data_IF_293663097922
#
_entry.id   IF_293663097922
#
_cell.length_a   1.000
_cell.length_b   1.000
_cell.length_c   1.000
_cell.angle_alpha   90.00
_cell.angle_beta   90.00
_cell.angle_gamma   90.00
#
_symmetry.space_group_name_H-M   'P 1'
#
loop_
_entity.id
_entity.type
_entity.pdbx_description
1 polymer ?
#
# COMPACT_ATOMS: atom_id res chain seq x y z
N UNK A 1 -24.32 58.17 3.29
CA UNK A 1 -23.66 57.37 3.06
C UNK A 1 -23.52 57.20 4.59
N UNK A 2 -23.49 55.83 4.56
CA UNK A 2 -23.62 55.14 6.82
C UNK A 2 -22.72 55.68 6.98
N UNK A 3 -22.38 56.67 8.28
CA UNK A 3 -21.11 56.72 9.17
C UNK A 3 -21.04 55.91 10.37
N UNK A 4 -21.49 54.73 10.45
CA UNK A 4 -21.85 53.73 11.41
C UNK A 4 -21.79 52.46 10.98
N UNK A 5 -20.81 52.45 9.82
CA UNK A 5 -21.24 50.54 9.58
C UNK A 5 -20.07 49.91 10.49
N UNK A 6 -18.76 50.76 10.75
CA UNK A 6 -17.45 50.27 11.96
C UNK A 6 -18.54 49.48 13.06
N UNK A 7 -19.21 50.36 13.83
CA UNK A 7 -19.28 50.45 14.68
C UNK A 7 -20.55 49.01 15.13
N UNK A 8 -21.85 49.01 13.69
CA UNK A 8 -22.12 47.71 13.56
C UNK A 8 -21.56 46.40 13.65
N UNK A 9 -20.66 46.85 12.56
CA UNK A 9 -19.79 45.42 11.96
C UNK A 9 -19.08 45.28 13.63
N UNK A 10 -18.61 45.78 14.15
CA UNK A 10 -17.47 45.25 15.54
C UNK A 10 -18.99 44.74 16.81
N UNK A 11 -20.10 45.15 16.63
CA UNK A 11 -21.24 44.77 17.60
C UNK A 11 -21.39 43.07 17.03
N UNK A 12 -21.48 43.29 16.06
CA UNK A 12 -21.99 42.15 15.35
C UNK A 12 -21.03 40.74 15.65
N UNK A 13 -19.72 41.56 15.28
CA UNK A 13 -18.24 40.50 15.46
C UNK A 13 -18.59 39.97 16.97
N UNK A 14 -18.63 41.11 18.12
CA UNK A 14 -19.03 40.69 19.56
C UNK A 14 -19.84 39.75 19.83
N UNK A 15 -21.38 39.81 19.16
CA UNK A 15 -22.35 38.76 19.09
C UNK A 15 -21.68 37.71 18.62
N UNK A 16 -20.92 37.70 17.81
CA UNK A 16 -21.12 35.83 17.36
C UNK A 16 -19.65 35.54 18.09
N UNK A 17 -18.31 36.54 18.57
CA UNK A 17 -17.74 36.00 19.81
C UNK A 17 -18.76 35.10 20.84
N UNK A 18 -19.37 36.17 21.42
CA UNK A 18 -20.00 35.67 22.47
C UNK A 18 -21.13 34.53 22.17
N UNK A 19 -21.37 34.16 21.46
CA UNK A 19 -22.58 33.66 21.06
C UNK A 19 -21.66 32.06 20.64
N UNK A 20 -20.65 32.11 20.15
CA UNK A 20 -19.45 30.82 20.12
C UNK A 20 -18.79 30.39 21.68
N UNK A 21 -18.81 31.45 22.11
CA UNK A 21 -18.34 31.46 23.84
C UNK A 21 -19.76 30.25 24.49
N UNK A 22 -20.69 31.05 24.45
CA UNK A 22 -21.97 30.36 25.09
C UNK A 22 -21.69 28.73 24.90
N UNK A 23 -21.95 28.51 23.28
CA UNK A 23 -22.03 26.64 22.77
C UNK A 23 -21.09 26.51 23.44
N UNK A 24 -19.46 26.84 23.46
CA UNK A 24 -18.45 26.18 23.89
C UNK A 24 -18.78 25.76 25.24
N UNK A 25 -19.09 26.81 26.29
CA UNK A 25 -19.46 26.42 27.47
C UNK A 25 -20.66 25.56 28.06
N UNK A 26 -21.45 25.79 27.23
CA UNK A 26 -22.65 24.85 27.35
C UNK A 26 -22.17 23.67 26.79
N UNK A 27 -21.43 22.81 25.85
CA UNK A 27 -20.96 21.91 25.31
C UNK A 27 -20.00 21.50 26.66
N UNK A 28 -18.78 21.93 27.17
CA UNK A 28 -17.98 21.55 27.74
C UNK A 28 -19.01 21.24 29.36
N UNK A 29 -19.92 22.04 29.70
CA UNK A 29 -20.86 21.80 30.80
C UNK A 29 -21.40 20.36 30.57
N UNK A 30 -22.26 19.99 29.66
CA UNK A 30 -22.48 18.85 29.07
C UNK A 30 -21.31 17.16 29.28
N UNK A 31 -20.11 17.92 28.62
CA UNK A 31 -18.98 16.67 29.10
C UNK A 31 -19.05 16.56 30.19
N UNK A 32 -18.90 17.95 31.19
CA UNK A 32 -18.47 17.50 32.88
C UNK A 32 -19.30 16.68 33.68
N UNK A 33 -20.86 16.91 33.03
CA UNK A 33 -21.73 15.67 33.65
C UNK A 33 -21.78 14.49 32.95
N UNK A 34 -21.20 13.94 32.01
CA UNK A 34 -21.20 12.79 31.28
C UNK A 34 -19.84 11.96 31.76
N UNK A 35 -19.18 12.66 31.95
CA UNK A 35 -17.99 12.50 32.54
C UNK A 35 -17.70 11.97 34.19
N UNK A 36 -18.88 12.32 34.67
CA UNK A 36 -18.93 11.99 36.07
C UNK A 36 -20.33 10.41 36.44
N UNK A 37 -20.80 10.63 35.18
CA UNK A 37 -21.64 9.50 35.27
C UNK A 37 -21.50 8.05 34.44
N UNK A 38 -20.86 7.03 35.44
CA UNK A 38 -20.55 5.62 34.85
C UNK A 38 -21.56 5.01 34.05
N UNK A 39 -22.42 4.97 33.87
CA UNK A 39 -23.55 4.67 32.87
C UNK A 39 -23.16 5.26 31.22
N UNK A 40 -22.98 6.97 31.11
CA UNK A 40 -22.69 7.70 29.97
C UNK A 40 -21.28 6.72 29.55
N UNK A 41 -20.29 6.89 30.92
CA UNK A 41 -18.88 6.35 30.26
C UNK A 41 -18.82 4.78 30.12
N UNK A 42 -19.74 3.94 30.46
CA UNK A 42 -20.17 2.38 30.33
C UNK A 42 -20.47 2.37 28.21
N UNK A 43 -21.64 3.29 28.15
CA UNK A 43 -22.19 3.41 26.89
C UNK A 43 -20.95 3.89 25.51
N UNK A 44 -20.37 5.15 25.95
CA UNK A 44 -19.14 5.56 25.37
C UNK A 44 -18.17 4.50 24.76
N UNK A 45 -18.06 3.59 25.76
CA UNK A 45 -17.11 2.27 26.25
C UNK A 45 -17.06 1.68 25.24
N UNK A 46 -18.75 1.06 25.06
CA UNK A 46 -18.84 0.25 24.12
C UNK A 46 -19.47 0.42 22.92
N UNK A 47 -19.46 1.60 22.83
CA UNK A 47 -19.87 2.33 21.14
C UNK A 47 -18.34 2.35 20.54
N UNK A 48 -17.22 2.63 21.71
CA UNK A 48 -15.88 2.58 21.29
C UNK A 48 -15.04 1.22 20.70
N UNK A 49 -15.46 0.17 21.86
CA UNK A 49 -15.33 -1.19 21.65
C UNK A 49 -15.81 -1.84 20.56
N UNK A 50 -17.16 -1.77 19.77
CA UNK A 50 -18.16 -1.83 18.48
C UNK A 50 -17.70 -0.99 17.47
N UNK A 51 -16.76 0.21 17.26
CA UNK A 51 -16.27 0.67 16.40
C UNK A 51 -15.07 0.07 16.36
N UNK A 52 -14.09 -0.28 16.98
CA UNK A 52 -12.87 -0.97 17.04
C UNK A 52 -13.43 -2.14 16.48
N UNK A 53 -14.06 -3.38 16.83
CA UNK A 53 -14.47 -4.51 15.50
C UNK A 53 -15.01 -3.91 14.40
N UNK A 54 -15.51 -2.79 14.32
CA UNK A 54 -15.62 -2.58 12.64
C UNK A 54 -14.61 -2.06 12.22
N UNK A 55 -13.63 -1.76 12.50
CA UNK A 55 -12.21 -1.34 12.35
C UNK A 55 -11.43 -2.48 11.97
N UNK A 56 -11.14 -3.60 12.62
CA UNK A 56 -10.08 -4.03 12.94
C UNK A 56 -10.85 -5.66 12.29
N UNK A 57 -12.05 -6.06 12.66
CA UNK A 57 -12.39 -7.59 12.25
C UNK A 57 -13.28 -7.99 11.73
N UNK A 58 -13.25 -6.87 10.75
CA UNK A 58 -14.37 -6.69 9.16
C UNK A 58 -13.73 -6.26 8.28
N UNK A 59 -14.12 -6.95 6.88
CA UNK A 59 -13.57 -6.32 5.54
C UNK A 59 -14.07 -5.38 4.67
N UNK A 60 -15.97 -5.61 4.58
CA UNK A 60 -16.50 -5.19 3.68
C UNK A 60 -16.85 -3.65 4.38
N UNK A 61 -16.98 -3.26 5.36
CA UNK A 61 -17.53 -1.99 6.33
C UNK A 61 -16.13 -1.32 6.60
N UNK A 62 -15.32 -2.16 6.78
CA UNK A 62 -14.02 -1.43 7.37
C UNK A 62 -13.48 -0.51 6.73
N UNK A 63 -13.39 0.93 6.61
CA UNK A 63 -12.51 1.93 6.19
C UNK A 63 -10.80 1.56 6.18
N UNK A 64 -10.61 1.11 7.12
CA UNK A 64 -8.99 0.88 7.27
C UNK A 64 -8.88 -0.38 6.30
N UNK A 65 -9.88 -1.33 6.66
CA UNK A 65 -9.50 -2.76 5.23
C UNK A 65 -9.49 -1.88 4.34
N UNK A 66 -10.58 -1.24 3.63
CA UNK A 66 -10.40 -0.72 2.53
C UNK A 66 -9.41 -0.20 1.84
N UNK A 67 -8.96 0.69 3.27
CA UNK A 67 -7.33 1.28 2.13
C UNK A 67 -6.61 0.85 2.02
N UNK A 68 -6.06 -0.34 3.28
CA UNK A 68 -5.37 -1.63 3.16
C UNK A 68 -5.54 -2.09 1.48
N UNK A 69 -6.30 -2.76 1.08
CA UNK A 69 -7.07 -3.50 -0.16
C UNK A 69 -6.62 -2.38 -1.40
N UNK A 70 -7.22 -1.09 -1.17
CA UNK A 70 -6.82 -0.44 -2.16
C UNK A 70 -5.54 0.00 -2.50
N UNK A 71 -4.41 0.29 -1.63
CA UNK A 71 -3.03 0.28 -1.56
C UNK A 71 -2.64 -0.97 -2.05
N UNK A 72 -3.11 -2.12 -1.78
CA UNK A 72 -2.60 -3.31 -2.57
C UNK A 72 -2.67 -3.35 -4.05
N UNK A 73 -3.88 -3.48 -4.71
CA UNK A 73 -4.07 -3.11 -5.17
C UNK A 73 -3.79 -2.62 -6.28
N UNK A 74 -3.44 -1.05 -6.29
CA UNK A 74 -2.72 0.16 -6.84
C UNK A 74 -1.38 -0.38 -6.85
N UNK A 75 -0.84 -0.86 -6.34
CA UNK A 75 0.59 -1.54 -6.46
C UNK A 75 0.53 -2.61 -7.45
N UNK A 76 -0.08 -3.21 -6.90
CA UNK A 76 -0.67 -4.44 -7.79
C UNK A 76 -0.68 -4.21 -9.63
N UNK A 77 -1.70 -3.19 -9.66
CA UNK A 77 -2.13 -2.91 -11.10
C UNK A 77 -0.97 -2.08 -11.97
N UNK A 78 -0.27 -1.17 -10.94
CA UNK A 78 0.66 -0.71 -11.82
C UNK A 78 1.99 -1.67 -12.13
N UNK A 79 2.12 -2.55 -11.42
CA UNK A 79 2.97 -3.40 -12.24
C UNK A 79 2.55 -4.53 -13.03
N UNK A 80 0.98 -4.72 -13.63
CA UNK A 80 0.55 -5.69 -13.78
C UNK A 80 0.46 -4.64 -15.74
N UNK A 81 0.21 -3.50 -15.51
CA UNK A 81 -0.08 -2.29 -16.72
C UNK A 81 2.00 -2.37 -17.12
N UNK A 82 2.76 -2.15 -16.52
CA UNK A 82 3.61 -2.06 -17.21
C UNK A 82 4.71 -3.54 -17.23
N UNK A 83 4.60 -4.55 -16.96
CA UNK A 83 5.49 -5.18 -16.09
C UNK A 83 5.76 -5.80 -17.61
N UNK A 84 5.14 -5.86 -19.00
CA UNK A 84 5.43 -6.23 -19.87
C UNK A 84 6.19 -5.03 -21.14
N UNK A 85 5.74 -3.42 -20.83
CA UNK A 85 5.67 -2.49 -21.64
C UNK A 85 7.77 -1.90 -21.00
N UNK A 86 8.57 -2.59 -20.32
CA UNK A 86 9.83 -1.73 -20.40
C UNK A 86 10.55 -2.62 -21.74
N UNK A 87 11.15 -1.62 -22.44
CA UNK A 87 11.80 -2.06 -23.39
C UNK A 87 12.55 -3.44 -23.68
N UNK A 88 13.41 -3.40 -22.57
CA UNK A 88 14.18 -4.83 -22.28
C UNK A 88 14.29 -5.19 -20.68
N UNK A 89 14.28 -6.46 -20.16
CA UNK A 89 15.25 -6.65 -18.96
C UNK A 89 16.03 -8.06 -19.28
N UNK A 90 17.06 -7.85 -18.17
CA UNK A 90 18.25 -9.17 -18.73
C UNK A 90 19.84 -8.81 -17.89
N UNK A 91 20.54 -9.69 -18.04
CA UNK A 91 21.28 -9.70 -17.30
C UNK A 91 22.66 -8.98 -17.66
N UNK A 92 22.34 -8.03 -18.89
CA UNK A 92 23.31 -6.98 -19.99
C UNK A 92 24.40 -8.28 -20.32
N UNK A 93 25.84 -7.62 -20.86
CA UNK A 93 26.48 -8.18 -21.56
C UNK A 93 27.54 -9.32 -21.02
N UNK A 94 27.26 -9.22 -19.60
CA UNK A 94 27.59 -10.43 -18.81
C UNK A 94 26.35 -11.13 -18.01
N UNK A 95 26.70 -12.94 -18.68
CA UNK A 95 25.05 -13.51 -18.89
C UNK A 95 24.97 -13.73 -17.17
N UNK A 96 26.02 -13.49 -16.15
CA UNK A 96 26.31 -14.06 -14.89
C UNK A 96 25.81 -12.62 -14.12
N UNK A 97 25.91 -11.57 -14.62
CA UNK A 97 25.97 -10.23 -14.01
C UNK A 97 24.24 -10.27 -13.44
N UNK A 98 23.67 -9.25 -12.32
CA UNK A 98 22.69 -8.73 -12.57
C UNK A 98 21.43 -9.19 -12.53
N UNK A 99 21.62 -11.02 -11.86
CA UNK A 99 20.54 -11.80 -11.60
C UNK A 99 20.52 -13.08 -12.80
N UNK A 100 21.55 -12.44 -13.73
CA UNK A 100 21.59 -13.95 -14.99
C UNK A 100 20.44 -13.68 -16.34
N UNK A 101 20.55 -14.77 -16.44
CA UNK A 101 19.07 -15.28 -17.41
C UNK A 101 17.99 -15.35 -16.87
N UNK A 102 17.07 -15.08 -16.90
CA UNK A 102 15.66 -15.74 -16.18
C UNK A 102 14.36 -15.81 -16.56
N UNK A 103 13.43 -16.90 -16.37
CA UNK A 103 12.00 -16.69 -17.20
C UNK A 103 11.30 -16.95 -15.95
N UNK A 104 10.16 -16.02 -16.02
CA UNK A 104 9.45 -15.89 -14.53
C UNK A 104 8.08 -16.17 -15.13
N UNK A 105 7.45 -17.43 -14.18
CA UNK A 105 6.28 -17.84 -14.73
C UNK A 105 4.65 -17.12 -13.89
N UNK A 106 3.70 -16.54 -14.31
CA UNK A 106 2.74 -16.13 -13.74
C UNK A 106 2.86 -14.44 -13.62
N UNK A 107 3.62 -13.80 -14.91
CA UNK A 107 3.68 -12.59 -14.65
C UNK A 107 3.09 -12.30 -16.11
N UNK A 108 2.51 -10.77 -16.02
CA UNK A 108 1.85 -10.26 -16.82
C UNK A 108 2.74 -10.13 -18.40
N UNK A 109 2.82 -10.94 -18.83
CA UNK A 109 3.37 -10.29 -20.68
C UNK A 109 2.44 -10.01 -21.90
N UNK A 110 2.89 -9.42 -23.13
CA UNK A 110 2.29 -9.67 -23.80
C UNK A 110 1.97 -10.92 -24.44
N UNK A 111 0.42 -10.58 -24.43
CA UNK A 111 -0.11 -12.36 -24.88
C UNK A 111 0.40 -13.64 -24.04
N UNK A 112 0.78 -13.24 -23.03
CA UNK A 112 1.53 -14.47 -22.74
C UNK A 112 1.32 -14.50 -20.82
N UNK A 113 1.71 -15.49 -20.44
CA UNK A 113 1.83 -15.31 -18.76
C UNK A 113 3.10 -15.68 -18.02
N UNK A 114 4.11 -15.35 -19.26
CA UNK A 114 5.45 -15.87 -18.54
C UNK A 114 6.56 -14.65 -19.14
N UNK A 115 7.53 -14.24 -18.63
CA UNK A 115 8.31 -13.22 -19.11
C UNK A 115 9.94 -13.57 -19.17
N UNK A 116 10.71 -13.66 -20.05
CA UNK A 116 12.04 -13.94 -20.21
C UNK A 116 12.96 -12.60 -19.96
N UNK A 117 13.40 -12.23 -18.80
CA UNK A 117 14.90 -11.71 -18.59
C UNK A 117 16.08 -11.85 -19.53
N UNK A 118 16.80 -11.77 -20.68
CA UNK A 118 17.53 -11.88 -21.82
C UNK A 118 18.42 -10.88 -22.52
N UNK A 119 17.76 -9.83 -21.92
CA UNK A 119 19.06 -8.94 -22.76
C UNK A 119 20.25 -8.89 -23.07
N UNK A 120 21.02 -8.30 -23.70
CA UNK A 120 22.04 -8.31 -23.69
C UNK A 120 22.57 -6.55 -23.23
N UNK A 121 21.66 -5.60 -23.15
CA UNK A 121 22.02 -4.80 -23.19
C UNK A 121 22.13 -4.25 -21.47
N UNK A 122 23.00 -3.47 -20.97
CA UNK A 122 23.57 -3.51 -20.10
C UNK A 122 22.13 -2.67 -18.99
N UNK A 123 22.03 -3.31 -17.88
CA UNK A 123 20.88 -2.69 -17.28
C UNK A 123 21.12 -1.18 -16.67
N UNK A 124 20.61 -0.71 -16.55
CA UNK A 124 20.49 0.80 -15.41
C UNK A 124 19.26 2.52 -15.87
N UNK A 125 19.50 2.83 -15.00
CA UNK A 125 18.13 3.98 -14.91
C UNK A 125 18.20 4.49 -16.47
N UNK A 126 16.50 4.12 -17.26
CA UNK A 126 16.35 4.47 -18.50
C UNK A 126 16.65 3.71 -19.12
N UNK A 127 17.11 2.51 -19.26
CA UNK A 127 17.40 1.30 -19.78
C UNK A 127 16.64 0.35 -19.29
N UNK A 128 17.59 -0.94 -19.74
CA UNK A 128 16.87 -2.26 -19.64
C UNK A 128 16.45 -2.56 -17.85
N UNK A 129 15.61 -3.09 -17.45
CA UNK A 129 15.68 -3.81 -15.81
C UNK A 129 16.59 -4.50 -15.56
N UNK A 130 17.43 -4.67 -14.51
CA UNK A 130 17.97 -6.11 -14.61
C UNK A 130 17.17 -7.01 -13.96
N UNK A 131 17.89 -8.34 -14.56
CA UNK A 131 16.88 -9.69 -13.52
C UNK A 131 16.42 -9.67 -12.66
N UNK A 132 17.52 -8.99 -11.78
CA UNK A 132 17.36 -9.05 -10.28
C UNK A 132 16.37 -8.39 -9.51
N UNK A 133 16.36 -7.12 -10.03
CA UNK A 133 15.45 -6.12 -9.88
C UNK A 133 13.88 -6.69 -10.30
N UNK A 134 14.13 -7.09 -11.15
CA UNK A 134 12.99 -7.87 -11.81
C UNK A 134 12.12 -8.87 -11.26
N UNK A 135 13.07 -9.99 -10.62
CA UNK A 135 12.98 -10.64 -9.48
C UNK A 135 12.86 -10.38 -8.40
N UNK A 136 13.26 -9.27 -7.83
CA UNK A 136 12.74 -8.34 -6.38
C UNK A 136 11.11 -8.31 -6.68
N UNK A 137 10.86 -7.42 -7.51
CA UNK A 137 9.24 -7.06 -8.41
C UNK A 137 8.05 -7.99 -7.88
N UNK A 138 9.06 -9.08 -8.99
CA UNK A 138 8.02 -10.54 -9.36
C UNK A 138 7.33 -11.50 -7.87
N UNK A 139 9.16 -11.42 -7.07
CA UNK A 139 8.47 -12.21 -5.82
C UNK A 139 7.71 -11.25 -4.92
N UNK A 140 7.63 -9.95 -4.94
CA UNK A 140 6.37 -9.19 -3.87
C UNK A 140 4.79 -9.48 -4.65
N UNK A 141 4.89 -8.94 -6.24
CA UNK A 141 3.59 -9.21 -7.18
C UNK A 141 3.54 -10.32 -6.74
N UNK A 142 4.28 -11.71 -6.57
CA UNK A 142 3.24 -13.34 -6.30
C UNK A 142 2.42 -13.46 -5.11
N UNK A 143 3.84 -12.99 -3.74
CA UNK A 143 3.21 -12.87 -2.38
C UNK A 143 1.55 -12.02 -2.65
N UNK A 144 1.46 -10.93 -3.16
CA UNK A 144 -0.08 -9.95 -2.63
C UNK A 144 -0.61 -10.93 -3.76
N UNK A 145 -0.49 -11.06 -4.97
CA UNK A 145 -1.33 -11.94 -5.84
C UNK A 145 -1.91 -13.46 -5.01
N UNK A 146 -1.00 -14.04 -4.40
CA UNK A 146 -1.56 -14.72 -3.56
C UNK A 146 -2.61 -14.42 -2.31
N UNK A 147 -1.53 -13.55 -1.86
CA UNK A 147 -3.00 -13.44 -1.17
C UNK A 147 -4.08 -12.64 -0.98
N UNK A 148 -4.24 -12.28 -2.30
CA UNK A 148 -5.82 -11.47 -3.01
C UNK A 148 -6.46 -12.75 -3.57
N UNK A 149 -5.65 -13.51 -3.64
CA UNK A 149 -6.53 -14.73 -4.55
C UNK A 149 -6.63 -15.90 -3.47
N UNK A 150 -5.83 -16.27 -2.04
CA UNK A 150 -6.26 -17.16 -1.36
C UNK A 150 -7.75 -17.67 -1.17
N UNK A 151 -7.44 -18.92 -0.53
CA UNK A 151 -8.53 -20.09 -0.08
C UNK A 151 -8.05 -20.73 0.55
N UNK A 152 -8.90 -21.22 1.23
CA UNK A 152 -8.49 -22.21 2.09
C UNK A 152 -7.44 -21.97 3.18
N UNK A 153 -6.68 -23.22 3.10
CA UNK A 153 -5.36 -23.12 4.72
C UNK A 153 -4.96 -22.18 4.09
N UNK A 154 -4.65 -20.97 3.19
CA UNK A 154 -4.02 -19.76 3.30
C UNK A 154 -4.54 -18.34 3.74
N UNK A 155 -5.95 -18.78 4.02
CA UNK A 155 -6.83 -17.64 4.29
C UNK A 155 -7.85 -17.47 3.32
N UNK A 156 -8.88 -16.60 3.04
CA UNK A 156 -9.65 -16.17 2.19
C UNK A 156 -9.30 -15.23 1.98
N UNK A 157 -8.82 -14.52 1.21
CA UNK A 157 -8.11 -13.33 0.65
C UNK A 157 -7.36 -13.01 1.65
N UNK A 158 -7.32 -11.23 1.78
CA UNK A 158 -6.18 -10.34 2.59
C UNK A 158 -7.20 -10.96 3.56
N UNK A 159 -6.51 -11.31 4.74
CA UNK A 159 -7.47 -11.42 6.18
C UNK A 159 -7.52 -9.44 6.98
N UNK A 160 -8.68 -9.91 7.65
CA UNK A 160 -8.54 -8.54 8.84
C UNK A 160 -7.72 -7.74 9.31
N UNK A 161 -8.06 -6.56 10.13
CA UNK A 161 -6.62 -6.16 10.55
C UNK A 161 -6.22 -6.56 11.61
N UNK A 162 -6.84 -7.13 12.56
CA UNK A 162 -6.60 -8.08 13.96
C UNK A 162 -6.14 -9.34 13.74
N UNK A 163 -6.35 -9.97 12.35
CA UNK A 163 -5.59 -11.18 12.04
C UNK A 163 -4.10 -11.02 11.43
N UNK A 164 -2.98 -11.15 12.42
CA UNK A 164 -1.93 -11.16 12.34
C UNK A 164 -1.21 -12.78 12.12
N UNK A 165 -1.87 -13.61 12.21
CA UNK A 165 -1.52 -15.27 12.07
C UNK A 165 -1.15 -16.26 11.33
N UNK A 166 -2.45 -15.65 10.30
CA UNK A 166 -2.73 -16.09 8.89
C UNK A 166 -1.04 -16.82 7.88
N UNK A 167 -0.75 -17.76 7.77
CA UNK A 167 0.16 -18.14 6.65
C UNK A 167 -0.01 -17.65 5.47
N UNK A 168 0.60 -17.51 4.78
CA UNK A 168 0.78 -18.03 3.12
C UNK A 168 1.75 -18.49 2.60
N UNK A 169 1.85 -20.08 2.32
CA UNK A 169 2.92 -21.02 1.46
C UNK A 169 2.36 -20.81 0.45
N UNK A 170 3.30 -20.84 -0.09
CA UNK A 170 3.36 -21.47 -1.95
C UNK A 170 4.63 -21.36 -2.61
N UNK A 171 5.19 -22.00 -3.77
CA UNK A 171 6.04 -22.10 -4.48
C UNK A 171 5.72 -21.31 -5.57
N UNK A 172 6.65 -20.26 -5.65
CA UNK A 172 7.06 -19.75 -6.73
C UNK A 172 7.75 -20.66 -8.43
N UNK A 173 6.77 -20.96 -9.08
CA UNK A 173 7.79 -21.63 -10.45
C UNK A 173 8.30 -20.15 -11.69
N UNK A 174 9.58 -20.79 -11.98
CA UNK A 174 10.71 -19.80 -13.05
C UNK A 174 11.15 -20.90 -13.58
N UNK A 175 11.76 -20.15 -14.55
CA UNK A 175 13.76 -20.91 -15.13
C UNK A 175 14.77 -20.00 -14.60
N UNK A 176 15.95 -20.65 -14.41
CA UNK A 176 17.06 -20.20 -14.87
C UNK A 176 17.31 -20.99 -16.38
N UNK A 177 18.15 -19.76 -16.42
CA UNK A 177 18.45 -20.10 -17.93
C UNK A 177 20.11 -20.03 -18.07
N UNK A 178 20.97 -21.20 -18.32
CA UNK A 178 22.29 -21.18 -18.80
C UNK A 178 23.14 -21.26 -19.87
N UNK A 179 24.21 -21.06 -20.23
CA UNK A 179 24.68 -21.50 -21.52
C UNK A 179 24.51 -19.95 -21.98
N UNK A 180 24.55 -20.13 -23.36
CA UNK A 180 24.15 -19.08 -24.31
C UNK A 180 25.08 -18.41 -24.61
N UNK A 181 24.72 -17.68 -26.35
CA UNK A 181 25.64 -16.54 -26.81
C UNK A 181 24.84 -15.62 -27.34
N UNK A 182 25.59 -14.43 -27.89
CA UNK A 182 24.87 -13.50 -28.19
C UNK A 182 24.21 -13.85 -29.57
N UNK A 183 23.10 -13.23 -29.50
CA UNK A 183 22.29 -12.99 -31.03
C UNK A 183 22.92 -12.95 -32.16
N UNK A 184 23.15 -13.09 -33.44
CA UNK A 184 23.49 -12.55 -34.49
C UNK A 184 23.34 -11.18 -34.50
N UNK A 185 24.64 -10.28 -34.31
CA UNK A 185 24.31 -8.25 -34.43
C UNK A 185 22.90 -7.94 -35.41
N UNK A 186 21.81 -7.80 -34.96
CA UNK A 186 21.90 -6.84 -36.45
C UNK A 186 21.50 -5.44 -35.91
N UNK A 187 21.26 -4.49 -37.54
CA UNK A 187 20.78 -3.35 -37.55
C UNK A 187 19.97 -2.55 -37.20
N UNK A 188 19.37 -1.88 -36.28
CA UNK A 188 17.86 -1.27 -36.06
C UNK A 188 18.21 0.30 -36.08
N UNK A 189 17.29 0.81 -36.57
CA UNK A 189 17.05 2.32 -37.19
C UNK A 189 17.64 3.25 -35.69
N UNK A 190 17.53 2.94 -34.86
CA UNK A 190 18.20 3.60 -33.50
C UNK A 190 20.02 3.32 -33.20
N UNK A 191 20.17 2.29 -33.75
CA UNK A 191 21.63 1.57 -33.73
C UNK A 191 22.72 2.17 -34.12
N UNK A 192 22.30 3.57 -34.80
CA UNK A 192 23.06 4.66 -35.44
C UNK A 192 24.36 4.57 -36.48
N UNK A 193 23.31 3.16 -37.30
CA UNK A 193 24.42 2.24 -38.41
C UNK A 193 24.99 1.12 -38.11
N UNK A 194 25.48 0.75 -37.03
CA UNK A 194 26.03 -0.41 -36.21
C UNK A 194 25.28 -1.71 -36.01
N UNK A 195 26.01 -2.82 -36.16
CA UNK A 195 25.13 -3.67 -36.26
C UNK A 195 25.41 -4.14 -34.36
N UNK A 196 24.52 -4.56 -33.42
CA UNK A 196 24.89 -4.41 -32.09
C UNK A 196 23.98 -5.88 -31.77
N UNK A 197 24.19 -6.46 -30.56
CA UNK A 197 23.80 -7.85 -29.71
C UNK A 197 22.57 -7.31 -29.45
N UNK A 198 20.93 -8.04 -28.98
CA UNK A 198 20.14 -7.31 -28.07
C UNK A 198 19.49 -8.05 -26.88
N UNK A 199 20.24 -9.69 -26.97
CA UNK A 199 19.76 -10.73 -26.57
C UNK A 199 20.78 -12.18 -26.53
N UNK A 200 20.46 -12.75 -25.24
CA UNK A 200 21.31 -14.08 -25.24
C UNK A 200 20.13 -14.81 -25.96
N UNK A 201 20.55 -15.95 -26.85
CA UNK A 201 19.95 -16.82 -27.57
C UNK A 201 20.76 -18.39 -27.03
N UNK A 202 19.82 -19.66 -27.61
CA UNK A 202 20.46 -20.89 -27.54
C UNK A 202 20.95 -21.28 -25.94
N UNK A 203 20.17 -20.66 -25.16
CA UNK A 203 20.42 -21.14 -23.69
C UNK A 203 19.74 -22.46 -23.51
N UNK A 204 20.16 -22.95 -21.95
CA UNK A 204 19.21 -23.95 -22.11
C UNK A 204 18.23 -23.91 -20.33
N UNK A 205 17.40 -24.30 -20.34
CA UNK A 205 16.42 -24.19 -19.38
C UNK A 205 16.69 -24.87 -18.09
N UNK A 206 16.49 -24.16 -17.01
CA UNK A 206 16.66 -25.26 -15.47
C UNK A 206 15.67 -24.81 -14.80
N UNK A 207 14.78 -25.44 -14.59
CA UNK A 207 13.19 -24.97 -13.76
C UNK A 207 13.94 -24.68 -12.23
N UNK A 208 13.49 -23.84 -11.64
CA UNK A 208 13.31 -23.58 -10.25
C UNK A 208 12.47 -23.19 -9.36
N UNK A 209 12.25 -23.44 -8.55
CA UNK A 209 11.40 -23.64 -7.16
C UNK A 209 11.95 -22.33 -6.07
N UNK A 210 10.94 -21.61 -5.81
CA UNK A 210 11.24 -20.50 -4.53
C UNK A 210 9.91 -20.75 -3.70
N UNK A 211 10.14 -21.46 -2.69
CA UNK A 211 9.48 -22.19 -1.43
C UNK A 211 9.26 -20.37 -0.79
N UNK A 212 7.92 -20.23 -1.13
CA UNK A 212 7.60 -18.85 0.33
C UNK A 212 7.27 -19.37 1.31
N UNK A 213 7.23 -18.91 2.51
CA UNK A 213 6.73 -19.45 3.78
C UNK A 213 6.63 -17.70 4.58
N UNK A 214 5.31 -16.54 4.69
CA UNK A 214 5.51 -15.52 4.87
C UNK A 214 4.14 -15.74 5.82
N UNK A 215 3.60 -14.32 6.21
CA UNK A 215 2.56 -14.25 6.60
C UNK A 215 1.71 -13.47 6.29
N UNK A 216 0.49 -13.91 6.07
CA UNK A 216 -0.91 -13.18 5.38
C UNK A 216 -1.44 -12.14 5.94
N UNK A 217 -0.55 -11.13 6.55
CA UNK A 217 -1.53 -9.89 7.15
C UNK A 217 -0.57 -8.46 6.52
N UNK A 218 -1.77 -7.67 6.94
CA UNK A 218 -1.88 -6.52 6.30
C UNK A 218 -0.24 -5.90 6.14
N UNK A 219 0.42 -5.96 7.52
CA UNK A 219 1.38 -5.20 7.45
C UNK A 219 2.55 -5.40 6.29
N UNK A 220 2.43 -7.23 6.65
CA UNK A 220 3.61 -8.20 5.90
C UNK A 220 3.27 -7.56 4.17
N UNK A 221 1.99 -7.80 3.91
CA UNK A 221 1.52 -7.18 2.68
C UNK A 221 2.02 -5.82 2.01
N UNK A 222 1.54 -4.87 2.60
CA UNK A 222 2.28 -3.93 2.77
C UNK A 222 4.05 -3.27 2.22
N UNK A 223 4.40 -4.10 2.71
CA UNK A 223 5.77 -3.93 2.74
C UNK A 223 6.02 -4.64 1.47
N UNK A 224 5.25 -5.68 0.90
CA UNK A 224 5.93 -6.02 -0.22
C UNK A 224 5.27 -4.75 -1.49
N UNK A 225 4.11 -4.30 -1.38
CA UNK A 225 3.39 -3.48 -2.24
C UNK A 225 4.16 -2.36 -2.30
N UNK A 226 5.06 -1.68 -0.98
CA UNK A 226 6.37 -1.05 -1.02
C UNK A 226 7.64 -0.90 -1.55
N UNK A 227 7.89 -2.47 -1.42
CA UNK A 227 9.15 -3.05 -2.74
C UNK A 227 8.87 -3.24 -4.08
N UNK A 228 7.42 -3.62 -4.71
CA UNK A 228 7.57 -3.26 -5.86
C UNK A 228 7.34 -1.61 -6.32
N UNK A 229 6.99 -0.65 -5.69
CA UNK A 229 6.86 0.54 -6.33
C UNK A 229 8.08 1.38 -6.06
N UNK A 230 8.91 1.14 -4.59
CA UNK A 230 10.32 1.56 -4.28
C UNK A 230 11.48 0.83 -5.52
N UNK A 231 11.21 -0.32 -5.77
CA UNK A 231 11.81 -1.00 -7.15
C UNK A 231 11.97 -0.59 -8.34
N UNK A 232 10.68 0.08 -8.51
CA UNK A 232 10.28 0.68 -9.89
C UNK A 232 10.87 1.79 -9.98
N UNK A 233 10.61 2.37 -8.79
CA UNK A 233 10.47 3.84 -8.71
C UNK A 233 12.45 4.00 -8.83
N UNK A 234 13.24 3.17 -8.01
CA UNK A 234 14.56 3.27 -8.17
C UNK A 234 15.24 2.75 -9.28
N UNK A 235 15.05 1.87 -9.88
CA UNK A 235 15.34 1.11 -11.34
C UNK A 235 15.04 2.09 -12.36
N UNK A 236 13.89 2.33 -12.36
CA UNK A 236 13.68 3.67 -13.48
C UNK A 236 13.99 3.20 -14.83
N UNK A 237 13.28 2.26 -15.49
CA UNK A 237 13.65 1.50 -16.47
C UNK A 237 13.19 2.43 -17.73
N UNK A 238 13.61 2.15 -18.89
CA UNK A 238 12.88 2.68 -20.08
C UNK A 238 11.73 2.06 -20.28
N UNK A 239 10.49 2.51 -20.65
CA UNK A 239 9.47 2.32 -20.84
C UNK A 239 9.25 3.27 -22.58
N UNK A 240 8.74 1.82 -23.68
CA UNK A 240 8.20 2.02 -24.57
C UNK A 240 6.67 1.27 -24.50
N UNK A 241 5.81 2.48 -25.13
CA UNK A 241 4.29 2.00 -25.12
C UNK A 241 4.69 2.72 -26.75
N UNK A 242 4.71 2.00 -27.90
CA UNK A 242 4.71 2.52 -29.20
C UNK A 242 3.60 3.48 -30.18
N UNK A 243 3.01 4.41 -29.07
CA UNK A 243 1.82 5.18 -29.68
C UNK A 243 0.58 4.76 -29.99
N UNK A 244 0.71 3.37 -29.96
CA UNK A 244 -0.68 2.99 -30.20
C UNK A 244 -1.66 2.36 -29.09
N UNK A 245 -2.83 3.27 -29.06
CA UNK A 245 -3.64 2.82 -28.58
C UNK A 245 -3.91 2.57 -27.07
N UNK A 246 -3.05 1.42 -26.48
CA UNK A 246 -3.07 0.75 -25.35
C UNK A 246 -3.22 1.85 -24.26
N UNK A 247 -2.97 3.16 -24.43
CA UNK A 247 -2.82 3.58 -23.06
C UNK A 247 -3.10 5.19 -23.69
N UNK A 248 -4.38 5.84 -23.02
CA UNK A 248 -5.29 6.89 -23.69
C UNK A 248 -4.55 7.75 -22.29
N UNK A 249 -3.53 9.33 -23.00
CA UNK A 249 -3.09 9.84 -22.43
C UNK A 249 -1.18 9.50 -22.24
N UNK A 250 -1.21 8.59 -22.18
CA UNK A 250 0.50 8.17 -22.19
C UNK A 250 1.11 8.12 -23.82
N UNK A 251 2.00 9.01 -23.98
CA UNK A 251 2.27 8.72 -25.31
C UNK A 251 3.95 8.76 -25.21
N UNK A 252 4.56 8.23 -26.26
CA UNK A 252 6.17 8.18 -26.04
C UNK A 252 6.87 7.72 -25.23
N UNK A 253 8.17 7.76 -25.91
CA UNK A 253 9.36 6.90 -24.64
C UNK A 253 9.39 7.64 -23.51
N UNK A 254 9.52 6.96 -22.68
CA UNK A 254 10.97 7.68 -21.20
C UNK A 254 10.93 6.65 -20.29
N UNK A 255 11.06 6.81 -18.64
CA UNK A 255 11.24 6.09 -17.85
C UNK A 255 9.84 6.03 -17.49
N UNK A 256 10.28 4.70 -15.97
CA UNK A 256 8.90 3.95 -15.74
C UNK A 256 8.76 5.80 -14.45
N UNK A 257 9.77 5.99 -13.78
CA UNK A 257 10.21 7.41 -12.33
C UNK A 257 9.38 8.38 -13.32
N UNK A 258 9.64 8.36 -14.58
CA UNK A 258 9.53 10.01 -15.21
C UNK A 258 7.64 9.91 -15.82
N UNK A 259 7.31 8.65 -16.52
CA UNK A 259 6.10 9.05 -17.36
C UNK A 259 5.12 8.49 -16.33
N UNK A 260 5.33 8.11 -14.97
CA UNK A 260 4.56 7.26 -13.96
C UNK A 260 5.01 7.97 -13.08
N UNK A 261 5.55 8.79 -12.59
CA UNK A 261 6.10 9.98 -11.52
C UNK A 261 4.89 10.09 -10.36
N UNK A 262 3.87 10.84 -10.57
CA UNK A 262 2.19 11.03 -9.93
C UNK A 262 2.32 9.84 -9.64
N UNK A 263 1.56 8.94 -10.65
CA UNK A 263 0.79 7.53 -9.99
C UNK A 263 1.40 6.93 -8.72
N UNK A 264 3.05 6.95 -9.19
CA UNK A 264 3.88 5.91 -8.35
C UNK A 264 3.86 6.96 -6.83
N UNK A 265 4.41 8.60 -7.03
CA UNK A 265 4.18 9.24 -5.50
C UNK A 265 2.85 8.97 -4.92
N UNK A 266 1.94 8.76 -5.63
CA UNK A 266 0.63 8.56 -5.00
C UNK A 266 0.17 7.04 -4.26
N UNK A 267 0.31 6.41 -5.26
CA UNK A 267 0.78 4.79 -4.68
C UNK A 267 1.61 4.62 -3.55
N UNK A 268 3.23 5.02 -3.51
CA UNK A 268 3.77 5.50 -2.43
C UNK A 268 3.27 6.13 -0.88
N UNK A 269 2.41 6.78 -1.33
CA UNK A 269 1.39 8.01 -0.01
C UNK A 269 0.49 6.97 0.38
N UNK A 270 0.22 5.98 -0.60
CA UNK A 270 -1.55 5.37 0.15
C UNK A 270 -0.97 4.09 0.73
N UNK A 271 0.36 3.68 0.20
CA UNK A 271 0.81 2.42 1.31
C UNK A 271 1.08 3.23 2.16
N UNK A 272 2.31 4.36 2.73
CA UNK A 272 2.55 4.77 3.85
C UNK A 272 1.44 4.95 4.89
N UNK A 273 0.26 5.58 4.18
CA UNK A 273 -0.83 6.10 4.95
C UNK A 273 -1.36 4.60 5.46
N UNK A 274 -1.86 3.95 4.74
CA UNK A 274 -2.49 2.36 5.45
C UNK A 274 -1.49 1.37 6.22
N UNK A 275 0.23 1.67 5.90
CA UNK A 275 1.11 0.88 6.85
C UNK A 275 0.75 2.07 8.05
N UNK A 276 0.49 2.95 8.21
CA UNK A 276 0.44 3.87 9.61
C UNK A 276 -0.78 3.22 10.53
N UNK A 277 -1.76 3.23 9.17
CA UNK A 277 -3.41 3.29 9.63
C UNK A 277 -3.33 1.30 10.32
N UNK A 278 -2.33 0.30 9.88
CA UNK A 278 -2.06 -0.51 10.80
C UNK A 278 -0.95 -0.20 11.57
N UNK A 279 -0.46 0.13 11.79
CA UNK A 279 0.37 1.17 13.05
C UNK A 279 -0.72 0.92 14.36
N UNK A 280 -1.52 2.48 14.01
CA UNK A 280 -2.57 2.39 15.08
C UNK A 280 -3.57 1.44 15.39
N UNK A 281 -4.01 0.40 14.15
CA UNK A 281 -4.86 -0.50 14.81
C UNK A 281 -4.08 -1.63 16.34
N UNK A 282 -2.70 -1.78 15.91
CA UNK A 282 -2.26 -2.36 17.17
C UNK A 282 -2.29 -1.72 18.93
N UNK A 283 -2.75 -0.22 18.87
CA UNK A 283 -2.80 0.87 19.64
C UNK A 283 -4.28 0.34 20.16
N UNK A 284 -5.31 0.49 19.26
CA UNK A 284 -6.75 0.00 19.19
C UNK A 284 -6.85 -1.08 20.34
N UNK A 285 -5.95 -2.29 19.88
CA UNK A 285 -6.44 -3.80 20.14
C UNK A 285 -5.51 -3.31 21.78
N UNK A 286 -4.58 -3.02 21.85
CA UNK A 286 -3.73 -2.95 23.07
C UNK A 286 -4.34 -2.50 24.33
N UNK A 287 -5.55 -1.15 23.60
CA UNK A 287 -6.34 -0.80 25.07
C UNK A 287 -7.89 -0.90 24.58
N UNK A 288 -7.94 -1.86 24.10
CA UNK A 288 -9.85 -2.32 24.38
C UNK A 288 -10.27 -2.28 25.59
N UNK A 289 -11.31 -1.88 24.99
CA UNK A 289 -12.21 -0.97 26.15
C UNK A 289 -13.26 -2.21 26.66
N UNK A 290 -13.45 -3.62 26.80
CA UNK A 290 -14.18 -4.60 27.27
C UNK A 290 -13.75 -4.83 28.35
N UNK A 291 -12.40 -4.51 28.69
CA UNK A 291 -11.99 -5.46 29.97
C UNK A 291 -12.38 -5.39 31.37
N UNK A 292 -13.31 -4.43 31.75
CA UNK A 292 -14.36 -3.88 32.85
C UNK A 292 -15.14 -2.77 32.69
N UNK A 293 -16.84 -2.83 32.76
CA UNK A 293 -17.40 -2.10 32.88
C UNK A 293 -17.21 -0.77 34.26
N UNK A 294 -17.45 -0.22 34.24
CA UNK A 294 -17.83 0.90 36.14
C UNK A 294 -18.72 0.47 36.76
N UNK A 295 -19.16 0.14 37.78
CA UNK A 295 -20.07 -0.10 38.87
C UNK A 295 -21.03 0.94 38.89
N UNK A 296 -22.06 1.04 38.46
CA UNK A 296 -22.99 1.69 38.21
C UNK A 296 -23.77 1.78 39.38
N UNK A 297 -23.70 1.11 40.56
CA UNK A 297 -23.99 0.68 41.62
C UNK A 297 -23.21 1.88 42.90
N UNK A 298 -22.19 2.20 42.97
CA UNK A 298 -21.32 2.87 43.57
C UNK A 298 -21.29 4.47 43.09
N UNK A 299 -21.31 4.84 43.97
CA UNK A 299 -20.90 6.92 43.62
C UNK A 299 -19.45 6.55 42.75
N UNK A 300 -18.78 7.20 41.84
CA UNK A 300 -18.05 7.20 40.97
C UNK A 300 -17.25 8.85 41.30
N UNK A 301 -16.12 8.84 41.80
CA UNK A 301 -15.59 9.69 41.73
C UNK A 301 -14.13 9.81 40.20
N UNK A 302 -14.09 10.96 39.15
CA UNK A 302 -13.64 11.14 38.23
C UNK A 302 -12.31 11.52 38.39
N UNK A 303 -12.01 11.96 39.82
CA UNK A 303 -10.39 12.32 40.26
C UNK A 303 -9.80 11.18 41.04
N UNK A 304 -10.39 10.10 41.53
CA UNK A 304 -9.68 8.86 41.54
C UNK A 304 -10.07 7.24 41.14
N UNK A 305 -10.95 7.70 40.04
CA UNK A 305 -11.70 6.05 39.67
C UNK A 305 -11.75 6.09 38.26
N UNK A 306 -10.82 7.02 37.59
CA UNK A 306 -10.81 7.12 36.32
C UNK A 306 -9.73 6.74 35.99
N UNK A 307 -8.76 5.46 35.94
CA UNK A 307 -7.63 5.03 35.40
C UNK A 307 -7.48 4.30 34.15
N UNK A 308 -8.40 4.16 34.16
CA UNK A 308 -9.16 3.63 32.25
C UNK A 308 -8.75 4.68 31.28
N UNK A 309 -9.08 5.75 31.89
CA UNK A 309 -9.59 7.02 30.55
C UNK A 309 -8.33 7.06 30.03
N UNK A 310 -7.03 6.87 30.25
CA UNK A 310 -5.62 7.16 29.40
C UNK A 310 -5.77 6.05 28.17
N UNK A 311 -6.00 4.79 28.54
CA UNK A 311 -5.99 3.45 27.21
C UNK A 311 -7.57 3.99 26.56
N UNK A 312 -8.75 4.29 27.13
CA UNK A 312 -10.09 4.97 26.77
C UNK A 312 -9.66 5.66 25.34
N UNK A 313 -8.62 7.21 25.83
CA UNK A 313 -7.60 8.32 24.96
C UNK A 313 -7.08 7.59 23.86
N UNK A 314 -6.51 6.52 24.22
CA UNK A 314 -5.33 5.82 23.38
C UNK A 314 -6.29 5.43 21.94
N UNK A 315 -7.13 4.55 22.60
CA UNK A 315 -8.07 4.20 21.50
C UNK A 315 -9.00 4.68 20.86
N UNK A 316 -9.30 5.72 21.56
CA UNK A 316 -10.83 6.90 20.52
C UNK A 316 -9.10 7.59 19.73
N UNK A 317 -8.31 8.24 20.35
CA UNK A 317 -7.49 9.03 19.26
C UNK A 317 -6.90 7.64 18.00
N UNK A 318 -6.38 6.66 18.26
CA UNK A 318 -6.12 6.16 16.98
C UNK A 318 -7.59 5.63 16.08
N UNK A 319 -8.37 5.14 16.19
CA UNK A 319 -9.32 4.85 15.72
C UNK A 319 -9.88 6.47 14.81
N UNK A 320 -9.67 7.79 15.33
CA UNK A 320 -10.14 8.70 14.48
C UNK A 320 -8.84 8.86 13.65
N UNK A 321 -7.75 8.84 13.96
CA UNK A 321 -6.72 8.56 12.92
C UNK A 321 -6.80 7.45 12.21
N UNK A 322 -7.06 6.56 12.52
CA UNK A 322 -7.52 4.99 11.55
C UNK A 322 -8.38 5.74 9.96
N UNK A 323 -9.75 6.46 10.33
CA UNK A 323 -10.22 6.99 9.98
C UNK A 323 -9.64 7.84 9.19
N UNK A 324 -9.31 9.30 9.09
CA UNK A 324 -8.49 9.87 8.28
C UNK A 324 -7.32 9.61 7.64
N UNK A 325 -6.86 8.36 7.90
CA UNK A 325 -5.68 7.78 7.14
C UNK A 325 -6.44 7.43 5.99
N UNK A 326 -7.63 6.35 6.16
CA UNK A 326 -8.31 5.75 5.19
C UNK A 326 -8.71 6.83 4.34
N UNK A 327 -9.23 8.10 4.89
CA UNK A 327 -10.16 8.66 3.69
C UNK A 327 -9.04 9.26 2.80
N UNK A 328 -7.10 9.64 3.80
CA UNK A 328 -6.30 10.00 2.83
C UNK A 328 -5.85 9.01 1.59
N UNK A 329 -6.27 7.70 1.99
CA UNK A 329 -5.84 6.80 1.11
C UNK A 329 -6.74 6.68 -0.54
N UNK A 330 -7.88 7.07 -0.56
CA UNK A 330 -8.92 7.72 -1.50
C UNK A 330 -9.28 8.48 -2.12
#
# INVERSE_FOLDING_TARGET
MVKNTKGIQELSDNYEKLNNLLTRYSTLNTLIKLSADPSAINDARDNLGSSSRNLLDVKTNSPAYQAVLLALNAAVGLWQVTSYAFTACGPGSDKNANGGIQTFNNVPGQNTTTITCNSYYQPGHGGPISTENYAKINKAYQIIQKALTANGSNGDGVPVLSNTTTKLDFTINGDKRTGGEPNTPEKFPWSDGKYIHTQWINTTSQPTETKINTENNAQELLKQASIIITTLNEACPNFQNGGSGYWQGISGNGTMCGMFKNEISAIQGMIANAQEAVAQSQIVSENAQNQNNLDTGKPFNPYTDASFAQGMFANASAQAKMLNLAEQVG
#
